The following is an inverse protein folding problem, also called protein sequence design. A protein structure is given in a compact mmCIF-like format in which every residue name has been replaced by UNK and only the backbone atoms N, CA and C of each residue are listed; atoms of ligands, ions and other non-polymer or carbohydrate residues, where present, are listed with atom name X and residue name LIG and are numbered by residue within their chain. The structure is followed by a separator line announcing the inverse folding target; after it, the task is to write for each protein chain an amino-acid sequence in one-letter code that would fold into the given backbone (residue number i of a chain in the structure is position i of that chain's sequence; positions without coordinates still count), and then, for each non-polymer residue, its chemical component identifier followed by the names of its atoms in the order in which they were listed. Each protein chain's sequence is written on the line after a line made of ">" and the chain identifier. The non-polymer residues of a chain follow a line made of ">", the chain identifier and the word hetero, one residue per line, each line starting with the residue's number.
data_IF_985788628690
#
_entry.id   IF_985788628690
#
_cell.length_a   1.000
_cell.length_b   1.000
_cell.length_c   1.000
_cell.angle_alpha   90.00
_cell.angle_beta   90.00
_cell.angle_gamma   90.00
#
_symmetry.space_group_name_H-M   'P 1'
#
loop_
_entity.id
_entity.type
_entity.pdbx_description
1 polymer ?
#
# COMPACT_ATOMS: atom_id res chain seq x y z
N UNK A 1 -7.11 -9.12 -7.27
CA UNK A 1 -7.40 -8.31 -6.27
C UNK A 1 -8.74 -7.23 -6.30
N UNK A 2 -8.53 -6.36 -6.76
CA UNK A 2 -9.39 -5.04 -6.76
C UNK A 2 -10.92 -5.75 -7.04
N UNK A 3 -11.23 -6.91 -7.47
CA UNK A 3 -12.86 -7.49 -8.35
C UNK A 3 -13.05 -8.65 -6.65
N UNK A 4 -12.21 -8.61 -6.81
CA UNK A 4 -12.07 -10.07 -4.78
C UNK A 4 -12.68 -9.02 -3.93
N UNK A 5 -12.35 -7.65 -3.84
CA UNK A 5 -11.77 -6.66 -2.41
C UNK A 5 -14.04 -5.84 -2.72
N UNK A 6 -14.14 -5.67 -4.07
CA UNK A 6 -15.44 -5.15 -4.86
C UNK A 6 -16.06 -6.21 -4.47
N UNK A 7 -16.57 -7.86 -5.33
CA UNK A 7 -17.47 -8.81 -5.36
C UNK A 7 -17.70 -8.98 -4.34
N UNK A 8 -16.66 -9.83 -4.09
CA UNK A 8 -16.40 -11.09 -3.12
C UNK A 8 -16.84 -10.69 -1.35
N UNK A 9 -15.91 -9.60 -1.17
CA UNK A 9 -15.88 -9.28 0.39
C UNK A 9 -16.82 -7.77 0.30
N UNK A 10 -17.82 -7.38 -0.88
CA UNK A 10 -18.26 -6.13 -0.59
C UNK A 10 -17.96 -4.77 -0.48
N UNK A 11 -16.81 -4.62 -0.15
CA UNK A 11 -15.39 -3.87 0.25
C UNK A 11 -14.78 -3.37 -0.59
N UNK A 12 -14.66 -2.11 -1.72
CA UNK A 12 -13.68 -2.00 -2.64
C UNK A 12 -13.07 -1.42 -2.29
N UNK A 13 -11.63 -1.29 -3.06
CA UNK A 13 -10.53 -0.26 -2.47
C UNK A 13 -10.55 1.24 -2.30
N UNK A 14 -10.35 2.12 -1.85
CA UNK A 14 -10.54 3.01 -2.12
C UNK A 14 -9.51 3.67 -3.08
N UNK A 15 -10.79 4.86 -3.84
CA UNK A 15 -9.99 4.91 -5.67
C UNK A 15 -10.31 4.53 -6.26
N UNK A 16 -10.66 3.19 -6.10
CA UNK A 16 -11.19 2.02 -7.29
C UNK A 16 -12.54 2.43 -7.97
N UNK A 17 -12.85 3.77 -8.44
CA UNK A 17 -13.57 4.22 -9.44
C UNK A 17 -14.43 3.02 -10.47
N UNK A 18 -13.66 2.17 -11.01
CA UNK A 18 -14.05 1.00 -11.92
C UNK A 18 -14.71 0.27 -11.25
N UNK A 19 -14.41 -0.55 -10.25
CA UNK A 19 -15.39 -1.83 -9.38
C UNK A 19 -15.65 -1.13 -8.15
N UNK A 20 -15.46 -0.16 -7.81
CA UNK A 20 -16.11 0.64 -6.59
C UNK A 20 -17.02 1.69 -6.91
N UNK A 21 -17.46 1.56 -7.89
CA UNK A 21 -18.16 2.96 -8.97
C UNK A 21 -19.84 3.36 -7.96
N UNK A 22 -20.39 2.23 -7.07
CA UNK A 22 -21.55 2.38 -6.39
C UNK A 22 -21.10 2.91 -4.77
N UNK A 23 -20.47 2.81 -4.25
CA UNK A 23 -19.77 3.46 -3.30
C UNK A 23 -18.80 4.81 -3.20
N UNK A 24 -17.99 4.79 -4.51
CA UNK A 24 -17.10 5.78 -4.46
C UNK A 24 -18.21 6.79 -5.03
N UNK A 25 -18.78 6.79 -5.85
CA UNK A 25 -20.34 7.89 -6.71
C UNK A 25 -20.90 8.82 -5.17
N UNK A 26 -21.06 7.86 -3.49
CA UNK A 26 -21.54 8.48 -2.48
C UNK A 26 -20.32 9.43 -1.77
N UNK A 27 -19.36 8.83 -2.20
CA UNK A 27 -18.14 9.62 -1.85
C UNK A 27 -18.04 11.08 -1.56
N UNK A 28 -18.23 11.41 -0.57
CA UNK A 28 -18.20 12.99 -0.20
C UNK A 28 -16.73 13.08 0.50
N UNK A 29 -15.66 14.16 0.50
CA UNK A 29 -14.95 14.60 0.96
C UNK A 29 -15.60 14.41 2.19
N UNK A 30 -14.53 14.18 3.45
CA UNK A 30 -15.10 12.83 4.89
C UNK A 30 -14.96 14.78 5.23
N UNK A 31 -15.99 14.72 6.07
CA UNK A 31 -16.13 16.26 7.03
C UNK A 31 -15.11 16.35 7.77
N UNK A 32 -14.25 17.55 7.70
CA UNK A 32 -13.12 17.52 8.37
C UNK A 32 -13.29 17.20 9.65
N UNK A 33 -12.62 16.72 10.27
CA UNK A 33 -12.61 16.84 11.62
C UNK A 33 -12.06 18.70 12.00
N UNK A 34 -12.66 19.19 12.16
CA UNK A 34 -12.40 20.68 12.30
C UNK A 34 -11.13 20.99 13.21
N UNK A 35 -10.99 20.32 14.32
CA UNK A 35 -10.07 20.34 15.32
C UNK A 35 -9.55 19.15 15.80
N UNK A 36 -7.95 18.90 15.47
CA UNK A 36 -7.44 17.82 16.07
C UNK A 36 -7.43 17.11 17.61
N UNK A 37 -7.66 15.83 17.52
CA UNK A 37 -8.01 15.51 18.79
C UNK A 37 -6.37 15.52 19.74
N UNK A 38 -5.49 15.61 19.20
CA UNK A 38 -4.19 15.45 19.99
C UNK A 38 -4.26 17.08 21.16
N UNK A 39 -4.28 17.79 19.64
CA UNK A 39 -3.75 19.12 20.58
C UNK A 39 -5.13 20.29 20.48
N UNK A 40 -6.05 19.62 20.12
CA UNK A 40 -7.29 21.09 20.47
C UNK A 40 -7.46 21.81 19.74
N UNK A 41 -7.01 22.08 18.56
CA UNK A 41 -6.67 23.05 17.50
C UNK A 41 -6.96 22.86 16.46
N UNK A 42 -7.73 23.78 15.92
CA UNK A 42 -8.26 23.49 14.36
C UNK A 42 -6.82 22.45 13.47
N UNK A 43 -8.13 21.82 12.86
CA UNK A 43 -6.85 20.91 11.96
C UNK A 43 -6.78 20.91 10.79
N UNK A 44 -5.74 22.04 10.98
CA UNK A 44 -4.96 22.01 9.28
C UNK A 44 -4.55 21.11 9.29
N UNK A 45 -4.75 20.53 7.83
CA UNK A 45 -3.47 20.10 6.92
C UNK A 45 -1.95 21.04 6.70
N UNK A 46 -1.56 20.37 8.05
CA UNK A 46 -0.34 21.11 8.21
C UNK A 46 0.81 20.91 7.07
N UNK A 47 0.37 21.94 6.40
CA UNK A 47 1.58 22.13 5.38
C UNK A 47 2.78 22.61 5.83
N UNK A 48 3.75 21.97 5.10
CA UNK A 48 5.46 22.13 5.34
C UNK A 48 4.99 23.80 4.59
N UNK A 49 5.16 24.46 4.35
CA UNK A 49 5.54 25.83 3.41
C UNK A 49 6.38 25.53 2.15
N UNK A 50 5.60 25.59 1.32
CA UNK A 50 6.63 24.48 -0.14
C UNK A 50 5.96 23.21 -0.49
N UNK A 51 5.45 22.92 -0.16
CA UNK A 51 4.94 21.27 -0.30
C UNK A 51 3.11 20.98 -1.04
N UNK A 52 3.10 20.74 -2.38
CA UNK A 52 2.01 20.57 -3.04
C UNK A 52 0.77 19.73 -2.05
N UNK A 53 -0.22 20.35 -2.27
CA UNK A 53 -1.08 19.76 -1.44
C UNK A 53 -1.06 18.18 -2.09
N UNK A 54 -0.99 17.01 -1.23
CA UNK A 54 -1.07 15.63 -2.00
C UNK A 54 -2.20 15.23 -1.85
N UNK A 55 -2.88 15.00 -2.68
CA UNK A 55 -3.77 14.36 -3.38
C UNK A 55 -4.15 13.43 -3.51
N UNK A 56 -5.31 12.91 -3.60
CA UNK A 56 -5.46 11.47 -3.37
C UNK A 56 -5.59 10.39 -2.14
N UNK A 57 -5.21 11.51 -0.86
CA UNK A 57 -5.64 10.54 0.41
C UNK A 57 -7.39 9.90 0.35
N UNK A 58 -7.66 9.81 1.77
CA UNK A 58 -8.98 9.74 2.27
C UNK A 58 -9.94 10.73 2.54
N UNK A 59 -9.20 12.11 2.73
CA UNK A 59 -9.76 13.31 3.05
C UNK A 59 -9.71 13.75 1.23
N UNK A 60 -9.46 13.38 0.40
CA UNK A 60 -9.63 14.18 -1.04
C UNK A 60 -11.02 13.69 -1.58
N UNK A 61 -11.51 14.84 -2.38
CA UNK A 61 -12.49 14.91 -2.67
C UNK A 61 -12.52 13.76 -3.69
N UNK A 62 -11.54 13.28 -4.78
CA UNK A 62 -11.27 12.27 -5.22
C UNK A 62 -9.89 11.25 -4.73
N UNK A 63 -10.26 10.32 -3.84
CA UNK A 63 -9.35 9.29 -3.82
C UNK A 63 -8.63 9.26 -5.03
N UNK A 64 -7.06 8.42 -4.70
CA UNK A 64 -6.20 8.12 -5.79
C UNK A 64 -6.29 6.29 -4.86
N UNK A 65 -6.45 5.32 -6.23
CA UNK A 65 -6.06 3.94 -5.70
C UNK A 65 -5.15 3.34 -4.92
N UNK A 66 -5.67 3.13 -3.70
CA UNK A 66 -5.13 2.38 -2.44
C UNK A 66 -4.60 1.11 -2.15
N UNK A 67 -3.88 0.43 -3.71
CA UNK A 67 -3.49 -0.77 -3.76
C UNK A 67 -2.16 -0.63 -3.95
N UNK A 68 -1.37 -0.72 -3.63
CA UNK A 68 0.52 -0.54 -4.00
C UNK A 68 0.93 -2.38 -3.75
N UNK A 69 1.80 -2.84 -4.26
CA UNK A 69 2.76 -3.91 -4.05
C UNK A 69 3.59 -3.53 -2.61
N UNK A 70 3.69 -4.08 -1.26
CA UNK A 70 4.74 -3.74 -0.73
C UNK A 70 5.70 -4.51 -0.54
N UNK A 71 5.94 -6.05 -0.92
CA UNK A 71 6.30 -6.81 -0.77
C UNK A 71 6.46 -8.00 -1.96
N UNK A 72 7.78 -8.13 -2.55
CA UNK A 72 8.52 -9.39 -3.38
C UNK A 72 8.79 -9.90 -3.28
N UNK A 73 9.19 -11.69 -3.07
CA UNK A 73 9.92 -12.15 -2.61
C UNK A 73 10.15 -13.20 -4.06
N UNK A 74 11.79 -13.22 -4.30
CA UNK A 74 11.87 -14.37 -5.38
C UNK A 74 12.82 -15.04 -5.26
N UNK A 75 13.21 -16.34 -5.69
CA UNK A 75 14.64 -17.00 -6.03
C UNK A 75 15.68 -16.12 -6.57
N UNK A 76 16.51 -16.09 -6.09
CA UNK A 76 17.87 -15.92 -6.29
C UNK A 76 18.75 -16.51 -7.58
N UNK A 77 18.18 -15.78 -8.46
CA UNK A 77 18.40 -16.65 -10.32
C UNK A 77 19.72 -16.73 -10.52
N UNK A 78 20.54 -15.39 -9.75
CA UNK A 78 21.95 -15.24 -10.07
C UNK A 78 22.98 -16.86 -9.42
N UNK A 79 22.79 -17.02 -8.44
CA UNK A 79 23.43 -18.31 -7.52
C UNK A 79 22.90 -19.43 -7.81
N UNK A 80 21.44 -19.46 -8.56
CA UNK A 80 21.30 -21.24 -8.77
C UNK A 80 22.21 -20.91 -10.32
N UNK A 81 22.41 -20.34 -11.37
CA UNK A 81 23.04 -20.42 -12.14
C UNK A 81 24.68 -20.79 -12.18
N UNK A 82 25.50 -19.98 -11.08
CA UNK A 82 26.40 -20.14 -10.50
C UNK A 82 26.62 -22.05 -10.13
N UNK A 83 25.46 -22.65 -9.48
CA UNK A 83 25.50 -23.61 -9.53
C UNK A 83 25.57 -24.62 -10.52
N UNK A 84 24.36 -23.87 -11.67
CA UNK A 84 24.23 -24.99 -12.73
C UNK A 84 25.49 -24.91 -13.82
N UNK A 85 26.50 -23.67 -13.89
CA UNK A 85 27.67 -23.44 -14.63
C UNK A 85 29.04 -24.18 -13.94
N UNK A 86 28.68 -24.28 -13.01
CA UNK A 86 30.32 -24.94 -12.02
C UNK A 86 30.16 -26.67 -12.52
N UNK A 87 28.61 -26.79 -12.90
CA UNK A 87 28.70 -28.25 -13.10
C UNK A 87 28.73 -29.67 -11.92
N UNK A 88 28.87 -28.96 -10.93
CA UNK A 88 28.80 -29.77 -9.48
C UNK A 88 27.18 -30.99 -9.37
N UNK A 89 27.47 -32.53 -10.09
CA UNK A 89 25.94 -33.19 -10.37
C UNK A 89 25.66 -33.69 -8.98
N UNK A 90 26.10 -32.47 -7.61
CA UNK A 90 25.64 -32.77 -6.40
C UNK A 90 24.38 -31.94 -5.96
N UNK A 91 23.14 -31.86 -7.26
CA UNK A 91 22.15 -31.07 -7.22
C UNK A 91 21.73 -31.48 -5.74
N UNK A 92 21.50 -32.52 -5.00
CA UNK A 92 20.60 -33.03 -3.84
C UNK A 92 21.46 -32.47 -2.69
N UNK A 93 22.51 -32.06 -2.53
CA UNK A 93 23.39 -31.50 -1.03
C UNK A 93 22.85 -30.35 -0.90
N UNK A 94 23.11 -29.30 -2.04
CA UNK A 94 23.07 -27.63 -1.25
C UNK A 94 21.23 -27.35 -1.59
N UNK A 95 20.38 -28.15 -1.89
CA UNK A 95 18.95 -27.68 -1.74
C UNK A 95 18.21 -27.69 -0.59
N UNK A 96 19.59 -28.29 0.62
CA UNK A 96 18.93 -28.57 1.97
C UNK A 96 19.00 -27.42 2.66
N UNK A 97 20.24 -26.65 2.44
CA UNK A 97 20.28 -25.37 3.33
C UNK A 97 19.27 -24.36 2.44
N UNK A 98 18.60 -23.29 3.39
CA UNK A 98 17.55 -22.60 2.99
C UNK A 98 17.70 -21.83 1.52
N UNK A 99 16.25 -22.26 0.84
CA UNK A 99 16.11 -21.15 -0.53
C UNK A 99 17.04 -19.59 -0.41
N UNK A 100 17.52 -19.60 -0.96
CA UNK A 100 18.44 -18.00 -1.39
C UNK A 100 17.49 -17.55 -2.11
N UNK A 101 16.81 -16.64 -1.49
CA UNK A 101 15.74 -15.10 -1.87
C UNK A 101 15.82 -14.47 -1.66
N UNK A 102 15.83 -13.48 -3.04
CA UNK A 102 16.05 -11.90 -2.56
C UNK A 102 14.42 -11.07 -2.45
N UNK A 103 14.59 -10.83 -1.15
CA UNK A 103 13.15 -9.81 -0.59
C UNK A 103 13.10 -8.00 -0.77
N UNK A 104 12.42 -7.81 -1.57
CA UNK A 104 12.14 -6.30 -1.99
C UNK A 104 10.85 -5.85 -1.50
N UNK A 105 11.26 -4.75 -0.48
CA UNK A 105 10.04 -4.04 0.31
C UNK A 105 9.50 -2.15 0.06
N UNK A 106 9.06 -2.63 -0.87
CA UNK A 106 8.34 -1.02 -1.11
C UNK A 106 8.17 -0.23 0.06
N UNK A 107 8.00 1.18 0.28
CA UNK A 107 7.43 2.10 0.98
C UNK A 107 6.51 2.49 0.53
N UNK A 108 5.10 2.83 1.53
CA UNK A 108 4.57 3.11 1.44
C UNK A 108 3.99 4.62 0.36
N UNK A 109 3.02 4.39 -0.80
CA UNK A 109 2.82 5.85 -1.45
C UNK A 109 2.40 6.92 -0.77
N UNK A 110 2.72 8.30 -0.81
CA UNK A 110 2.78 9.06 0.31
C UNK A 110 1.21 9.43 0.36
N UNK A 111 0.38 9.34 -0.25
CA UNK A 111 -1.16 9.31 -0.12
C UNK A 111 -2.11 8.34 0.39
N UNK A 112 -1.16 7.03 0.40
CA UNK A 112 -1.63 5.95 1.19
C UNK A 112 -1.24 6.36 3.01
N UNK A 113 0.26 6.55 3.16
CA UNK A 113 0.61 6.65 4.19
C UNK A 113 -0.26 8.21 5.10
N UNK A 114 -0.75 8.89 4.53
CA UNK A 114 -1.42 10.23 5.27
C UNK A 114 -2.74 9.28 5.38
N UNK A 115 -3.40 8.53 4.39
CA UNK A 115 -5.07 8.17 4.94
C UNK A 115 -5.16 6.53 5.90
N UNK A 116 -3.38 6.09 6.05
CA UNK A 116 -3.34 5.07 7.17
C UNK A 116 -2.84 5.93 8.15
N UNK A 117 -2.54 7.24 8.57
CA UNK A 117 -2.29 7.80 9.60
C UNK A 117 -3.98 8.30 10.35
N UNK A 118 -4.30 9.26 9.48
CA UNK A 118 -5.60 9.12 9.61
C UNK A 118 -6.41 7.98 10.38
N UNK A 119 -6.52 7.36 9.36
CA UNK A 119 -7.63 5.96 10.05
C UNK A 119 -6.96 5.33 11.15
N UNK A 120 -5.88 5.13 10.80
CA UNK A 120 -5.25 4.17 12.66
C UNK A 120 -5.46 5.50 14.11
N UNK A 121 -5.77 6.32 13.74
CA UNK A 121 -6.17 7.52 14.93
C UNK A 121 -7.54 7.14 15.37
N UNK A 122 -8.42 7.08 14.09
CA UNK A 122 -9.76 6.58 14.85
C UNK A 122 -10.15 5.35 15.47
N UNK A 123 -8.81 4.07 15.59
CA UNK A 123 -9.23 2.77 15.93
C UNK A 123 -9.06 2.48 17.51
N UNK A 124 -8.88 3.82 18.20
CA UNK A 124 -8.42 3.85 19.29
C UNK A 124 -9.68 3.57 20.62
#
# INVERSE_FOLDING_TARGET
>A
LRVHCAEALGTPIVGDYKYGWYVHKKWKQMDRIDIDPETGEPYRMRRPEGLDVQKGSVLSKVPLLHLYCREMVIPNIAKFMEIFQSGETTASQTLEKRPDVLRFVAQMPSHMKISWNIMSSFLV
#
